data_IF_404539669224
#
_entry.id   IF_404539669224
#
_cell.length_a   1.000
_cell.length_b   1.000
_cell.length_c   1.000
_cell.angle_alpha   90.00
_cell.angle_beta   90.00
_cell.angle_gamma   90.00
#
_symmetry.space_group_name_H-M   'P 1'
#
loop_
_entity.id
_entity.type
_entity.pdbx_description
1 polymer ?
#
# COMPACT_ATOMS: atom_id res chain seq x y z
N UNK A 1 6.00 -9.52 1.36
CA UNK A 1 4.56 -9.01 1.01
C UNK A 1 4.13 -8.74 2.08
N UNK A 2 3.04 -7.74 1.46
CA UNK A 2 1.86 -6.30 2.20
C UNK A 2 1.04 -6.78 2.01
N UNK A 3 -0.32 -7.39 3.25
CA UNK A 3 -0.90 -7.66 2.96
C UNK A 3 -1.75 -5.79 3.27
N UNK A 4 -2.91 -6.16 2.67
CA UNK A 4 -3.85 -4.45 2.84
C UNK A 4 -5.33 -5.12 3.37
N UNK A 5 -6.10 -3.83 4.12
CA UNK A 5 -7.39 -3.75 4.51
C UNK A 5 -8.06 -2.77 4.21
N UNK A 6 -8.72 -2.59 2.99
CA UNK A 6 -9.78 -1.35 2.91
C UNK A 6 -10.42 -0.99 4.23
N UNK A 7 -10.89 0.05 4.52
CA UNK A 7 -11.08 0.32 5.95
C UNK A 7 -12.36 1.33 6.12
N UNK A 8 -13.42 1.16 6.30
CA UNK A 8 -14.70 2.27 6.71
C UNK A 8 -15.69 2.60 7.47
N UNK A 9 -15.64 3.38 8.10
CA UNK A 9 -16.15 3.53 9.49
C UNK A 9 -15.42 3.23 10.45
N UNK A 10 -14.04 2.44 10.30
CA UNK A 10 -13.76 1.51 11.45
C UNK A 10 -13.87 0.11 11.05
N UNK A 11 -14.85 -0.59 10.48
CA UNK A 11 -14.76 -1.64 9.85
C UNK A 11 -14.02 -2.21 7.92
N UNK A 12 -13.81 -3.27 7.68
CA UNK A 12 -13.39 -3.85 6.84
C UNK A 12 -14.51 -3.04 5.87
N UNK A 13 -14.05 -2.87 4.53
CA UNK A 13 -15.02 -2.36 3.64
C UNK A 13 -15.77 -3.55 2.76
N UNK A 14 -15.37 -4.87 3.05
CA UNK A 14 -15.81 -6.04 2.31
C UNK A 14 -15.51 -7.44 3.55
N UNK A 15 -16.82 -8.17 3.17
CA UNK A 15 -16.58 -9.11 4.70
C UNK A 15 -15.33 -9.89 4.45
N UNK A 16 -14.39 -10.13 5.13
CA UNK A 16 -13.21 -11.34 4.93
C UNK A 16 -13.82 -13.04 5.16
N UNK A 17 -13.05 -13.15 3.54
CA UNK A 17 -13.65 -14.91 3.97
C UNK A 17 -12.48 -15.84 4.78
N UNK A 18 -11.73 -15.04 5.62
CA UNK A 18 -10.82 -15.94 6.32
C UNK A 18 -11.40 -16.88 7.12
N UNK A 19 -10.72 -17.88 7.17
CA UNK A 19 -11.69 -19.12 8.14
C UNK A 19 -11.64 -18.41 9.42
N UNK A 20 -12.62 -18.78 10.20
CA UNK A 20 -11.82 -18.70 12.09
C UNK A 20 -12.74 -17.35 12.66
N UNK A 21 -12.92 -16.12 11.56
CA UNK A 21 -13.20 -15.13 11.94
C UNK A 21 -13.83 -15.00 12.73
N UNK A 22 -14.48 -14.59 14.00
CA UNK A 22 -15.67 -14.31 14.31
C UNK A 22 -16.65 -12.98 13.94
N UNK A 23 -16.09 -11.95 13.52
CA UNK A 23 -16.28 -11.16 12.54
C UNK A 23 -15.99 -11.09 11.01
N UNK A 24 -16.22 -11.11 10.35
CA UNK A 24 -15.78 -10.68 9.33
C UNK A 24 -15.38 -9.63 8.75
N UNK A 25 -15.75 -8.38 9.32
CA UNK A 25 -16.13 -6.78 8.73
C UNK A 25 -14.49 -6.66 10.28
N UNK A 26 -14.67 -7.07 11.46
CA UNK A 26 -13.31 -6.74 12.47
C UNK A 26 -11.94 -6.85 12.31
N UNK A 27 -11.34 -5.28 11.58
CA UNK A 27 -9.57 -5.17 10.90
C UNK A 27 -9.25 -5.74 11.69
N UNK A 28 -8.97 -5.81 13.45
CA UNK A 28 -8.48 -6.10 14.22
C UNK A 28 -8.17 -7.90 14.33
N UNK A 29 -9.55 -8.95 14.08
CA UNK A 29 -9.25 -10.10 13.88
C UNK A 29 -8.35 -10.51 12.52
N UNK A 30 -9.17 -9.43 11.57
CA UNK A 30 -8.76 -9.65 10.16
C UNK A 30 -6.63 -9.49 10.32
N UNK A 31 -6.20 -8.39 10.70
CA UNK A 31 -4.98 -8.05 10.89
C UNK A 31 -4.32 -9.16 11.50
N UNK A 32 -5.13 -9.68 12.89
CA UNK A 32 -3.92 -10.66 13.65
C UNK A 32 -3.99 -12.14 12.98
N UNK A 33 -5.13 -12.49 12.03
CA UNK A 33 -4.86 -13.38 10.87
C UNK A 33 -3.71 -13.07 10.24
N UNK A 34 -3.44 -12.32 9.40
CA UNK A 34 -2.06 -11.64 8.63
C UNK A 34 -1.44 -11.50 9.57
N UNK A 35 -1.05 -11.29 11.21
CA UNK A 35 0.41 -11.56 11.20
C UNK A 35 0.73 -12.89 12.62
N UNK A 36 -0.22 -13.85 11.80
CA UNK A 36 -0.64 -15.47 12.57
C UNK A 36 0.04 -16.04 11.58
N UNK A 37 -0.45 -15.63 10.44
CA UNK A 37 0.10 -16.77 9.05
C UNK A 37 1.48 -15.65 8.63
N UNK A 38 2.26 -15.07 9.16
CA UNK A 38 3.58 -14.16 9.35
C UNK A 38 3.68 -13.26 8.62
N UNK A 39 2.98 -12.51 8.42
CA UNK A 39 2.95 -11.11 7.59
C UNK A 39 3.78 -10.30 9.06
N UNK A 40 4.19 -9.08 8.85
CA UNK A 40 5.50 -8.03 9.53
C UNK A 40 5.02 -6.83 9.17
N UNK A 41 4.43 -6.68 8.09
CA UNK A 41 3.77 -5.34 7.82
C UNK A 41 2.21 -5.42 7.44
N UNK A 42 1.25 -4.24 7.47
CA UNK A 42 0.57 -4.10 6.75
C UNK A 42 -0.29 -2.85 6.30
N UNK A 43 -0.47 -3.08 5.60
CA UNK A 43 -1.06 -1.76 4.39
C UNK A 43 -2.81 -1.40 5.07
N UNK A 44 -2.84 -0.61 5.70
CA UNK A 44 -4.25 0.24 6.02
C UNK A 44 -4.97 1.03 5.19
N UNK A 45 -6.11 0.64 4.52
CA UNK A 45 -6.71 1.86 3.43
C UNK A 45 -7.92 2.41 3.99
N UNK A 46 -7.71 3.75 4.86
CA UNK A 46 -8.97 4.51 5.19
C UNK A 46 -9.69 5.09 4.24
N UNK A 47 -10.59 4.99 3.76
CA UNK A 47 -11.56 5.86 2.96
C UNK A 47 -12.57 6.74 2.71
N UNK A 48 -12.49 6.69 4.32
CA UNK A 48 -12.70 7.84 4.84
C UNK A 48 -12.14 9.06 4.90
N UNK A 49 -12.95 10.01 4.60
CA UNK A 49 -12.70 11.80 4.90
C UNK A 49 -12.38 11.75 5.93
N UNK A 50 -10.71 13.05 6.49
CA UNK A 50 -10.74 13.78 7.46
C UNK A 50 -11.36 13.70 8.75
N UNK A 51 -12.42 13.70 8.16
CA UNK A 51 -14.35 14.64 9.24
C UNK A 51 -14.84 13.55 9.59
N UNK A 52 -14.58 11.98 9.36
CA UNK A 52 -15.21 11.02 10.07
C UNK A 52 -14.01 9.92 10.71
N UNK A 53 -12.58 10.09 10.49
CA UNK A 53 -12.10 9.20 11.31
C UNK A 53 -11.84 9.38 12.51
N UNK A 54 -12.52 9.59 13.42
CA UNK A 54 -12.48 10.06 14.59
C UNK A 54 -12.05 8.76 15.22
N UNK A 55 -12.40 7.88 15.07
CA UNK A 55 -12.38 6.24 15.50
C UNK A 55 -10.81 5.72 15.09
N UNK A 56 -10.02 6.18 14.40
CA UNK A 56 -8.87 5.90 13.61
C UNK A 56 -7.88 5.85 15.07
N UNK A 57 -7.40 6.87 15.63
CA UNK A 57 -6.21 6.46 16.97
C UNK A 57 -6.51 5.43 17.97
N UNK A 58 -8.22 4.96 17.79
CA UNK A 58 -8.26 3.50 18.82
C UNK A 58 -7.72 2.48 17.94
N UNK A 59 -8.39 2.40 17.01
CA UNK A 59 -8.26 1.40 16.17
C UNK A 59 -6.42 1.16 16.01
N UNK A 60 -5.91 2.26 15.35
CA UNK A 60 -4.18 1.78 15.34
C UNK A 60 -3.58 1.48 16.68
N UNK A 61 -4.03 1.94 17.68
CA UNK A 61 -3.43 1.60 19.43
C UNK A 61 -4.04 -0.23 19.28
N UNK A 62 -5.27 -0.62 18.83
CA UNK A 62 -5.39 -2.18 18.12
C UNK A 62 -4.45 -2.72 17.88
N UNK A 63 -4.37 -2.12 16.53
CA UNK A 63 -3.45 -2.85 15.42
C UNK A 63 -2.50 -2.91 15.89
N UNK A 64 -1.60 -1.95 16.72
CA UNK A 64 -0.01 -2.04 16.95
C UNK A 64 0.16 -3.33 17.82
N UNK A 65 -0.97 -3.53 18.49
CA UNK A 65 -0.58 -4.98 19.37
C UNK A 65 -0.48 -6.03 18.86
N UNK A 66 -0.78 -6.18 17.52
CA UNK A 66 -0.39 -7.42 16.34
C UNK A 66 1.33 -7.61 16.24
N UNK A 67 1.43 -7.05 16.75
CA UNK A 67 3.31 -6.37 16.12
C UNK A 67 3.19 -6.26 14.51
N UNK A 68 2.43 -5.94 13.84
CA UNK A 68 2.62 -5.62 12.51
C UNK A 68 2.94 -3.92 12.56
N UNK A 69 3.78 -3.96 11.53
CA UNK A 69 4.38 -2.29 10.95
C UNK A 69 3.13 -1.69 10.22
N UNK A 70 2.95 -0.83 10.76
CA UNK A 70 1.63 -0.25 9.93
C UNK A 70 1.71 1.15 9.22
N UNK A 71 1.38 0.89 7.56
CA UNK A 71 1.61 1.67 6.89
C UNK A 71 -0.15 2.46 6.83
N UNK A 72 -0.34 3.73 6.99
CA UNK A 72 -1.80 4.09 7.14
C UNK A 72 -2.14 5.09 5.87
N UNK A 73 -3.03 4.75 5.13
CA UNK A 73 -3.46 5.82 3.76
C UNK A 73 -4.99 6.07 4.55
N UNK A 74 -5.27 7.40 4.37
CA UNK A 74 -6.26 8.30 4.98
C UNK A 74 -6.88 8.94 3.84
N UNK A 75 -8.45 8.53 3.24
CA UNK A 75 -8.93 10.08 2.27
C UNK A 75 -7.70 9.50 0.98
N UNK A 76 -7.55 8.39 0.31
CA UNK A 76 -6.65 8.49 -0.62
C UNK A 76 -5.47 9.14 -0.51
N UNK A 77 -4.72 8.90 0.40
CA UNK A 77 -3.42 9.98 0.39
C UNK A 77 -3.30 11.40 0.63
N UNK A 78 -4.07 11.42 1.07
CA UNK A 78 -4.82 13.21 1.48
C UNK A 78 -3.76 13.21 2.71
N UNK A 79 -2.69 14.22 2.96
CA UNK A 79 -1.94 14.60 4.55
C UNK A 79 -3.49 15.67 4.91
N UNK A 80 -3.28 15.13 6.26
CA UNK A 80 -3.54 16.12 7.38
C UNK A 80 -2.92 16.95 8.17
N UNK A 81 -2.95 18.01 9.09
CA UNK A 81 -1.93 18.78 10.02
C UNK A 81 -1.06 18.10 9.73
N UNK A 82 0.28 18.68 10.37
CA UNK A 82 1.20 17.62 10.86
C UNK A 82 1.32 17.21 12.13
N UNK A 83 0.34 17.81 13.11
CA UNK A 83 -0.29 17.47 14.18
C UNK A 83 -1.04 16.27 14.46
N UNK A 84 -1.93 16.28 13.01
CA UNK A 84 -3.30 15.04 12.80
C UNK A 84 -1.92 13.97 12.74
N UNK A 85 -0.94 14.17 12.09
CA UNK A 85 -0.23 13.83 11.42
C UNK A 85 0.82 12.66 12.42
N UNK A 86 1.22 13.57 13.46
CA UNK A 86 2.14 13.26 14.73
C UNK A 86 0.99 12.51 15.71
N UNK A 87 -0.16 12.51 15.57
CA UNK A 87 -1.34 11.81 16.49
C UNK A 87 -1.62 10.62 16.08
N UNK A 88 -1.53 10.35 14.65
CA UNK A 88 -1.73 9.29 13.94
C UNK A 88 -0.58 7.95 14.57
N UNK A 89 0.70 8.82 14.49
CA UNK A 89 2.22 8.32 14.36
C UNK A 89 2.38 7.56 15.72
N UNK A 90 1.85 8.67 17.09
CA UNK A 90 1.62 8.09 18.03
C UNK A 90 0.71 7.52 18.73
N UNK A 91 -0.31 7.30 17.45
CA UNK A 91 -1.13 6.01 18.20
C UNK A 91 -0.73 4.89 17.65
N UNK A 92 0.39 4.58 16.84
CA UNK A 92 0.51 3.12 16.44
C UNK A 92 1.12 3.48 15.45
N UNK A 93 0.95 4.05 14.02
CA UNK A 93 0.99 4.28 12.97
C UNK A 93 2.77 4.10 12.55
N UNK A 94 3.49 3.43 11.75
CA UNK A 94 4.45 3.20 11.72
C UNK A 94 5.35 4.51 10.68
N UNK A 95 4.16 4.39 9.56
CA UNK A 95 4.50 5.39 8.06
C UNK A 95 2.94 6.18 7.70
N UNK A 96 2.71 6.79 6.80
CA UNK A 96 1.34 7.66 6.63
C UNK A 96 1.76 7.74 5.09
N UNK A 97 0.72 7.55 4.05
CA UNK A 97 0.63 6.96 2.51
C UNK A 97 0.34 9.16 2.42
N UNK A 98 0.96 9.03 1.39
CA UNK A 98 1.17 10.83 0.63
C UNK A 98 0.63 10.05 -1.24
N UNK A 99 -0.08 10.30 -1.89
CA UNK A 99 -0.46 10.21 -3.00
C UNK A 99 -1.59 11.59 -3.23
N UNK A 100 -2.62 11.68 -3.10
CA UNK A 100 -3.20 12.59 -3.61
C UNK A 100 -3.05 14.49 -3.38
N UNK A 101 -2.06 14.41 -2.17
CA UNK A 101 -1.13 15.57 -1.23
C UNK A 101 -0.20 15.93 -2.26
N UNK A 102 0.25 14.43 -2.91
CA UNK A 102 1.62 14.92 -3.78
C UNK A 102 1.30 15.97 -4.85
N UNK A 103 0.17 15.87 -5.49
CA UNK A 103 -0.42 16.10 -6.78
C UNK A 103 -1.23 17.55 -6.60
N UNK A 104 -2.26 17.57 -5.76
CA UNK A 104 -2.62 19.50 -5.18
C UNK A 104 -2.03 20.00 -4.06
N UNK A 105 -1.37 19.68 -3.03
CA UNK A 105 -0.59 20.47 -2.07
C UNK A 105 0.97 19.81 -2.11
N UNK A 106 1.66 20.26 -2.90
CA UNK A 106 2.96 19.80 -2.85
C UNK A 106 3.86 20.20 -1.86
N UNK A 107 3.39 21.96 -1.51
CA UNK A 107 4.19 22.30 -0.09
C UNK A 107 3.48 21.99 0.98
N UNK A 108 2.41 20.82 1.35
CA UNK A 108 2.26 20.65 2.96
C UNK A 108 3.13 19.47 2.56
N UNK A 109 3.08 18.76 1.65
CA UNK A 109 4.09 17.34 1.86
C UNK A 109 5.51 18.00 2.28
N UNK A 110 6.16 19.07 1.67
CA UNK A 110 7.53 19.31 2.10
C UNK A 110 7.58 19.56 2.98
N UNK A 111 6.52 20.22 4.03
CA UNK A 111 6.31 20.43 5.66
C UNK A 111 6.50 19.31 6.14
N UNK A 112 5.58 18.59 5.97
CA UNK A 112 5.46 17.32 6.14
C UNK A 112 6.75 16.64 6.43
N UNK A 113 7.49 16.43 5.60
CA UNK A 113 8.73 15.81 5.29
C UNK A 113 9.63 16.57 6.35
N UNK A 114 9.72 17.45 6.32
CA UNK A 114 10.75 18.46 6.88
C UNK A 114 10.44 18.52 8.18
N UNK A 115 9.42 18.39 9.12
CA UNK A 115 8.82 17.64 10.45
C UNK A 115 8.59 16.23 11.21
N UNK A 116 8.62 15.70 10.19
CA UNK A 116 8.20 14.20 10.21
C UNK A 116 9.27 13.38 9.99
N UNK A 117 10.31 13.61 8.79
CA UNK A 117 11.04 13.15 8.48
C UNK A 117 10.48 11.91 7.65
N UNK A 118 11.11 12.07 6.26
CA UNK A 118 10.79 11.37 4.98
C UNK A 118 10.25 9.70 4.89
N UNK A 119 11.34 9.11 6.01
CA UNK A 119 10.71 7.76 6.59
C UNK A 119 9.68 7.56 7.47
N UNK A 120 8.83 8.62 7.94
CA UNK A 120 7.66 8.04 7.94
C UNK A 120 6.54 8.30 7.45
N UNK A 121 6.67 8.56 6.03
CA UNK A 121 6.02 8.90 4.62
C UNK A 121 6.48 7.67 3.92
N UNK A 122 5.21 6.96 3.05
CA UNK A 122 5.18 6.27 1.93
C UNK A 122 4.31 6.86 0.95
N UNK A 123 5.52 7.14 -0.29
CA UNK A 123 4.65 7.46 -1.34
C UNK A 123 3.35 6.85 -2.11
N UNK A 124 2.27 6.96 -2.95
CA UNK A 124 1.85 5.71 -3.38
C UNK A 124 1.29 6.76 -4.85
N UNK A 125 1.40 6.02 -5.78
CA UNK A 125 1.48 6.78 -7.02
C UNK A 125 0.70 5.47 -7.83
N UNK A 126 -0.73 6.15 -7.69
CA UNK A 126 -1.71 5.05 -8.33
C UNK A 126 -1.88 6.17 -9.89
N UNK A 127 -1.89 4.89 -11.15
CA UNK A 127 -2.22 5.62 -11.93
C UNK A 127 -2.34 4.77 -13.27
N UNK A 128 -2.92 5.34 -14.21
CA UNK A 128 -3.58 4.39 -15.51
C UNK A 128 -2.42 4.26 -17.03
N UNK A 129 -2.22 3.74 -17.94
CA UNK A 129 -1.71 3.69 -19.19
C UNK A 129 -0.92 2.41 -18.91
N UNK A 130 0.17 2.68 -20.06
CA UNK A 130 0.93 1.70 -20.42
C UNK A 130 2.27 1.88 -20.66
N UNK A 131 3.30 1.38 -20.82
CA UNK A 131 4.66 1.59 -21.10
C UNK A 131 4.65 2.14 -22.93
N UNK A 132 3.74 2.44 -23.33
CA UNK A 132 3.87 3.11 -25.03
C UNK A 132 3.21 3.98 -24.80
N UNK A 133 2.06 4.46 -23.83
CA UNK A 133 1.24 5.64 -23.60
C UNK A 133 1.64 6.30 -22.68
N UNK A 134 2.48 5.73 -21.88
CA UNK A 134 2.76 6.42 -20.41
C UNK A 134 1.82 6.10 -19.18
N UNK A 135 2.23 6.74 -18.51
CA UNK A 135 1.39 6.10 -17.17
C UNK A 135 0.95 8.00 -16.64
N UNK A 136 -0.55 8.10 -16.83
CA UNK A 136 -0.32 9.59 -15.70
C UNK A 136 -1.35 9.06 -14.64
N UNK A 137 -0.85 9.81 -13.55
CA UNK A 137 -1.28 10.07 -12.28
C UNK A 137 -2.64 10.16 -11.75
N UNK A 138 -3.07 8.85 -11.24
CA UNK A 138 -4.84 9.27 -10.21
C UNK A 138 -4.74 9.52 -9.43
N UNK A 139 -5.55 10.45 -9.09
CA UNK A 139 -5.54 11.10 -7.49
C UNK A 139 -7.08 10.13 -7.00
N UNK A 140 -7.60 10.85 -5.73
CA UNK A 140 -8.56 10.67 -5.28
C UNK A 140 -9.32 9.01 -5.35
N UNK A 141 -8.41 7.98 -5.59
CA UNK A 141 -8.51 6.64 -5.53
C UNK A 141 -8.63 5.75 -6.78
N UNK A 142 -7.82 6.64 -7.78
CA UNK A 142 -8.29 6.61 -9.42
C UNK A 142 -9.25 7.38 -9.16
N UNK A 143 -10.32 8.03 -9.07
CA UNK A 143 -11.20 8.63 -9.64
C UNK A 143 -11.28 9.36 -10.48
N UNK A 144 -9.61 10.18 -10.31
CA UNK A 144 -9.27 11.66 -10.95
C UNK A 144 -8.05 11.32 -11.82
N UNK A 145 -8.06 11.30 -13.48
CA UNK A 145 -7.07 11.19 -14.10
C UNK A 145 -6.27 12.61 -13.63
N UNK A 146 -5.14 12.58 -14.10
CA UNK A 146 -4.32 14.29 -14.10
C UNK A 146 -3.57 13.76 -15.23
N UNK A 147 -2.58 15.10 -15.63
CA UNK A 147 -2.04 15.64 -16.53
C UNK A 147 -0.06 14.79 -16.19
N UNK A 148 -0.19 14.90 -14.58
CA UNK A 148 1.14 14.58 -14.52
C UNK A 148 1.49 12.63 -14.52
N UNK A 149 2.99 13.14 -14.96
CA UNK A 149 3.55 11.75 -15.03
C UNK A 149 3.95 11.00 -13.90
N UNK A 150 3.49 9.50 -14.02
CA UNK A 150 3.85 8.74 -12.88
C UNK A 150 5.52 8.22 -13.07
N UNK A 151 6.24 8.30 -13.74
CA UNK A 151 7.34 8.23 -13.70
C UNK A 151 8.39 9.37 -12.71
N UNK A 152 7.43 10.82 -13.55
CA UNK A 152 8.23 12.02 -12.67
C UNK A 152 8.15 12.24 -11.29
N UNK A 153 6.79 11.79 -10.69
CA UNK A 153 6.11 12.00 -9.42
C UNK A 153 6.83 10.96 -8.74
N UNK A 154 7.61 9.31 -9.26
CA UNK A 154 8.38 8.71 -8.25
C UNK A 154 9.48 9.13 -8.28
N UNK A 155 10.29 9.91 -9.13
CA UNK A 155 11.41 10.27 -9.01
C UNK A 155 11.56 11.86 -8.25
N UNK A 156 10.30 12.24 -8.11
CA UNK A 156 10.28 13.28 -6.67
C UNK A 156 9.90 13.31 -5.44
N UNK A 157 8.92 11.56 -5.23
CA UNK A 157 9.28 10.76 -4.06
C UNK A 157 10.81 10.44 -3.52
N UNK A 158 11.68 10.06 -4.71
CA UNK A 158 13.09 9.67 -4.37
C UNK A 158 13.64 10.80 -3.47
N UNK A 159 13.19 11.93 -4.31
CA UNK A 159 14.22 13.49 -3.94
C UNK A 159 13.67 13.68 -2.36
N UNK A 160 12.20 13.51 -2.40
CA UNK A 160 11.60 13.58 -0.74
C UNK A 160 12.24 12.85 0.20
N UNK A 161 13.30 11.45 -0.35
CA UNK A 161 13.49 10.31 0.31
C UNK A 161 12.29 9.68 1.48
N UNK A 162 11.28 9.70 0.72
CA UNK A 162 10.76 9.08 1.89
C UNK A 162 10.79 7.46 1.68
N UNK A 163 10.06 6.97 2.79
CA UNK A 163 10.33 5.39 2.82
C UNK A 163 10.63 4.15 1.83
N UNK A 164 9.34 4.07 1.09
CA UNK A 164 9.14 3.53 0.27
C UNK A 164 8.40 4.08 -0.53
N UNK A 165 8.05 3.59 -2.25
CA UNK A 165 7.15 4.11 -2.88
C UNK A 165 6.23 2.61 -3.23
N UNK A 166 5.10 3.07 -3.05
CA UNK A 166 3.87 1.57 -3.77
C UNK A 166 3.48 2.20 -5.19
N UNK A 167 3.84 1.55 -6.43
CA UNK A 167 3.73 1.59 -8.06
C UNK A 167 2.06 0.81 -8.32
N UNK A 168 1.36 1.39 -7.95
CA UNK A 168 0.13 1.03 -8.63
C UNK A 168 -0.94 1.30 -9.90
N UNK A 169 -1.02 0.40 -10.85
CA UNK A 169 -1.48 0.74 -11.57
C UNK A 169 -2.82 0.13 -11.66
N UNK A 170 -4.36 1.23 -11.84
CA UNK A 170 -5.56 1.20 -11.44
C UNK A 170 -6.06 0.19 -12.54
N UNK A 171 -5.59 0.31 -13.67
CA UNK A 171 -6.43 -0.34 -14.72
C UNK A 171 -5.96 -1.70 -14.46
N UNK A 172 -5.31 -2.60 -13.85
CA UNK A 172 -5.09 -3.80 -13.64
C UNK A 172 -5.99 -3.97 -12.18
N UNK A 173 -6.03 -3.47 -11.34
CA UNK A 173 -7.05 -3.82 -9.86
C UNK A 173 -8.24 -5.02 -10.23
N UNK A 174 -7.85 -5.44 -9.17
CA UNK A 174 -9.05 -6.68 -8.88
C UNK A 174 -9.16 -8.14 -10.50
N UNK A 175 -8.45 -7.62 -11.71
CA UNK A 175 -8.21 -8.44 -12.94
C UNK A 175 -7.47 -9.41 -12.79
N UNK A 176 -6.98 -9.77 -12.00
CA UNK A 176 -5.66 -11.10 -11.80
C UNK A 176 -5.06 -11.12 -12.50
N UNK A 177 -4.60 -10.14 -13.50
CA UNK A 177 -3.63 -10.28 -14.77
C UNK A 177 -2.43 -10.13 -14.31
N UNK A 178 -2.27 -9.71 -12.98
CA UNK A 178 -0.64 -9.28 -12.16
C UNK A 178 -0.38 -8.38 -12.14
N UNK A 179 0.82 -7.60 -11.62
CA UNK A 179 1.07 -6.16 -11.57
C UNK A 179 1.72 -5.46 -12.86
N UNK A 180 1.60 -4.49 -12.65
CA UNK A 180 2.06 -3.89 -14.06
C UNK A 180 3.87 -3.85 -13.45
N UNK A 181 4.79 -4.84 -13.85
CA UNK A 181 6.31 -4.62 -13.99
C UNK A 181 6.94 -3.73 -15.00
N UNK A 182 6.11 -3.27 -15.63
CA UNK A 182 7.50 -1.47 -16.75
C UNK A 182 7.02 -1.07 -15.81
N UNK A 183 6.19 -0.81 -15.00
CA UNK A 183 5.87 0.73 -14.31
C UNK A 183 6.65 1.04 -13.05
N UNK A 184 6.52 -0.71 -12.40
CA UNK A 184 7.21 -1.11 -11.52
C UNK A 184 9.23 -0.37 -11.51
N UNK A 185 9.41 -1.54 -12.36
CA UNK A 185 10.58 -1.40 -12.63
C UNK A 185 10.99 0.52 -12.85
N UNK A 186 10.23 0.89 -13.96
CA UNK A 186 10.15 2.18 -13.98
C UNK A 186 10.62 3.33 -12.98
N UNK A 187 9.68 3.16 -11.67
CA UNK A 187 9.61 3.77 -10.46
C UNK A 187 10.98 3.37 -9.58
N UNK A 188 11.32 2.37 -9.43
CA UNK A 188 12.29 1.73 -8.90
C UNK A 188 13.46 2.63 -9.38
N UNK A 189 13.97 2.34 -10.94
CA UNK A 189 15.14 2.76 -11.04
C UNK A 189 14.84 4.19 -11.23
N UNK A 190 14.10 5.46 -10.88
CA UNK A 190 14.01 6.82 -10.94
C UNK A 190 13.75 7.51 -9.67
N UNK A 191 13.19 6.63 -8.65
CA UNK A 191 13.18 7.07 -7.27
C UNK A 191 14.28 6.34 -6.74
N UNK A 192 14.96 5.27 -7.14
CA UNK A 192 15.85 4.87 -6.20
C UNK A 192 15.30 4.53 -4.57
N UNK A 193 14.05 4.07 -4.25
CA UNK A 193 13.38 4.09 -3.17
C UNK A 193 13.15 2.11 -3.37
N UNK A 194 12.95 1.85 -1.90
CA UNK A 194 12.12 0.28 -2.12
C UNK A 194 10.61 0.50 -2.72
N UNK A 195 10.27 -0.47 -3.78
CA UNK A 195 8.84 -0.11 -4.18
C UNK A 195 8.40 -1.37 -4.15
N UNK A 196 7.08 -0.78 -3.72
CA UNK A 196 5.77 -2.02 -3.32
C UNK A 196 5.18 -2.21 -4.63
N UNK A 197 5.05 -2.77 -5.40
CA UNK A 197 4.38 -3.56 -6.68
C UNK A 197 2.70 -3.51 -6.44
N UNK A 198 1.95 -2.93 -6.55
CA UNK A 198 0.61 -3.05 -6.52
C UNK A 198 -0.71 -3.15 -7.61
N UNK A 199 -1.78 -3.36 -7.13
CA UNK A 199 -2.77 -3.79 -8.22
C UNK A 199 -2.38 -5.01 -9.44
N UNK A 200 -3.55 -6.24 -9.19
CA UNK A 200 -3.72 -6.66 -10.36
C UNK A 200 -3.25 -8.76 -9.96
N UNK A 201 -2.49 -8.15 -8.91
CA UNK A 201 -1.85 -9.26 -8.25
C UNK A 201 -3.19 -10.70 -8.21
N UNK A 202 -2.85 -12.26 -8.37
CA UNK A 202 -4.10 -13.22 -8.98
C UNK A 202 -3.03 -14.18 -8.26
N UNK A 203 -2.14 -14.74 -8.47
CA UNK A 203 -1.24 -16.17 -8.15
C UNK A 203 0.00 -15.45 -7.45
N UNK A 204 0.82 -16.38 -6.80
CA UNK A 204 1.99 -16.67 -5.92
C UNK A 204 2.91 -16.44 -7.60
N UNK A 205 3.10 -16.56 -8.83
CA UNK A 205 3.78 -16.84 -9.98
C UNK A 205 3.89 -14.94 -10.16
N UNK A 206 2.67 -14.39 -10.06
CA UNK A 206 2.63 -12.98 -10.51
C UNK A 206 3.88 -12.54 -9.30
N UNK A 207 3.34 -12.67 -7.99
CA UNK A 207 4.31 -12.06 -6.99
C UNK A 207 5.50 -12.16 -7.18
N UNK A 208 5.92 -13.35 -7.79
CA UNK A 208 7.56 -13.59 -8.23
C UNK A 208 8.17 -12.81 -9.16
N UNK A 209 7.37 -12.41 -10.26
CA UNK A 209 7.42 -11.75 -11.05
C UNK A 209 7.95 -10.17 -10.94
N UNK A 210 6.87 -9.68 -10.06
CA UNK A 210 7.49 -9.11 -9.35
C UNK A 210 8.66 -8.72 -9.00
N UNK A 211 8.85 -9.52 -7.80
CA UNK A 211 10.25 -9.03 -6.92
C UNK A 211 11.42 -9.18 -7.99
N UNK A 212 11.17 -10.95 -8.92
CA UNK A 212 12.64 -10.92 -9.93
C UNK A 212 12.52 -9.87 -11.41
N UNK A 213 11.29 -9.49 -12.05
CA UNK A 213 11.11 -8.67 -12.78
C UNK A 213 10.96 -7.51 -12.96
N UNK A 214 10.20 -6.87 -12.07
CA UNK A 214 9.68 -5.88 -12.00
C UNK A 214 10.43 -4.92 -10.50
N UNK A 215 11.58 -5.18 -10.40
CA UNK A 215 12.86 -4.61 -9.45
C UNK A 215 11.78 -4.13 -8.63
N UNK A 216 10.62 -5.28 -7.60
CA UNK A 216 10.19 -5.00 -6.73
C UNK A 216 10.90 -5.15 -5.37
N UNK A 217 11.00 -4.15 -4.53
CA UNK A 217 11.35 -4.75 -3.02
C UNK A 217 10.00 -5.48 -2.34
N UNK A 218 8.97 -4.95 -2.55
CA UNK A 218 7.31 -5.72 -2.06
C UNK A 218 6.70 -6.12 -2.72
N UNK A 219 5.64 -6.53 -2.07
CA UNK A 219 4.52 -7.25 -3.23
C UNK A 219 3.12 -6.42 -2.09
N UNK A 220 2.09 -5.56 -2.64
CA UNK A 220 1.32 -5.40 -2.11
C UNK A 220 -0.49 -6.50 -2.06
N UNK A 221 -0.78 -7.34 -1.53
CA UNK A 221 -2.00 -8.66 -1.90
C UNK A 221 -3.17 -7.69 -0.64
N UNK A 222 -4.05 -7.54 -1.76
CA UNK A 222 -5.27 -7.73 -1.04
C UNK A 222 -6.49 -8.69 -1.30
N UNK A 223 -7.25 -8.55 -2.40
CA UNK A 223 -8.08 -9.17 -2.06
C UNK A 223 -8.05 -10.63 -2.26
N UNK A 224 -6.86 -11.09 -2.84
CA UNK A 224 -6.50 -12.51 -2.61
C UNK A 224 -6.15 -13.33 -1.48
N UNK A 225 -6.19 -12.64 -0.37
CA UNK A 225 -5.99 -12.81 1.05
C UNK A 225 -7.07 -12.53 1.75
N UNK A 226 -7.49 -11.27 1.69
CA UNK A 226 -8.97 -10.83 2.06
C UNK A 226 -10.54 -11.39 1.90
N UNK A 227 -9.96 -12.62 0.51
CA UNK A 227 -11.12 -13.12 0.30
C UNK A 227 -11.41 -14.90 0.80
N UNK A 228 -10.12 -15.27 1.77
CA UNK A 228 -9.61 -16.19 1.99
C UNK A 228 -9.13 -17.52 0.77
N UNK A 229 -8.85 -16.88 -0.10
CA UNK A 229 -8.77 -18.29 -1.27
C UNK A 229 -7.10 -18.42 -0.79
N UNK A 230 -6.48 -17.66 -0.58
CA UNK A 230 -5.04 -17.72 -0.55
C UNK A 230 -4.86 -17.39 1.38
N UNK A 231 -3.96 -17.83 2.11
CA UNK A 231 -2.89 -17.18 3.11
C UNK A 231 -2.14 -16.26 2.68
N UNK A 232 -1.78 -15.38 3.62
CA UNK A 232 -0.06 -15.03 3.97
C UNK A 232 0.40 -15.58 3.71
N UNK A 233 0.49 -16.74 4.28
CA UNK A 233 1.66 -18.16 4.95
C UNK A 233 1.60 -19.07 3.44
N UNK A 234 0.50 -19.33 2.64
CA UNK A 234 0.39 -20.18 1.72
C UNK A 234 1.57 -19.66 0.33
N UNK A 235 0.74 -18.29 0.28
CA UNK A 235 1.83 -17.23 -0.78
C UNK A 235 3.35 -17.24 -0.26
N UNK A 236 3.61 -17.58 0.75
CA UNK A 236 4.72 -17.01 1.31
C UNK A 236 5.82 -17.67 1.04
N UNK A 237 5.45 -18.93 1.44
CA UNK A 237 5.32 -20.55 1.33
C UNK A 237 6.12 -20.97 -0.16
N UNK A 238 4.98 -20.70 -1.25
CA UNK A 238 5.00 -20.29 -2.60
C UNK A 238 6.07 -19.49 -3.15
N UNK A 239 6.01 -18.22 -2.48
CA UNK A 239 7.14 -17.63 -3.20
C UNK A 239 8.31 -17.89 -2.56
N UNK A 240 8.83 -18.31 -1.22
CA UNK A 240 9.79 -19.01 -1.05
C UNK A 240 10.86 -20.13 -1.69
N UNK A 241 9.55 -20.77 -2.08
CA UNK A 241 9.55 -22.14 -3.35
C UNK A 241 10.69 -21.54 -4.13
N UNK A 242 9.59 -20.76 -4.97
CA UNK A 242 9.83 -20.50 -6.17
C UNK A 242 11.19 -19.47 -6.25
N UNK A 243 11.02 -18.65 -5.27
CA UNK A 243 12.67 -18.11 -5.41
C UNK A 243 13.85 -18.85 -5.02
N UNK A 244 13.78 -19.98 -4.35
CA UNK A 244 14.84 -21.16 -4.60
C UNK A 244 14.90 -21.91 -5.19
N UNK A 245 14.25 -22.70 -6.16
CA UNK A 245 13.57 -23.30 -6.73
C UNK A 245 15.37 -23.74 -8.18
N UNK A 246 15.84 -22.06 -8.59
CA UNK A 246 16.25 -22.16 -9.69
C UNK A 246 17.89 -22.12 -9.17
N UNK A 247 18.29 -22.56 -8.19
CA UNK A 247 19.71 -21.99 -6.88
C UNK A 247 19.69 -23.88 -7.15
N UNK A 248 19.49 -24.98 -7.63
CA UNK A 248 20.21 -26.20 -8.15
C UNK A 248 19.88 -26.57 -9.29
#
# INVERSE_FOLDING_TARGET
MIPCIDVRDGVATDPSGIPGLADPLDVVGIAGSYAHDGASQLFLDVVDPWTAVGYLPGLLRKLHKTGLELIVSVQHGVLPSPAKCAELLSAGADALSISTSMVEEPDRVAEAVRLLGGRRLVGVVNCSGDRQRGWRVCIHGGATLTTADAVALSERLGELRVRALLANNVDREGTGIGYDLDLTRAAARVSRLPVIASGGAGSAAQLVDALRSGDATYVLVNKVVHSGRETVGSLSESLYQHLHAEAD
#
